data_IF_172512394081
#
_entry.id   IF_172512394081
#
_cell.length_a   1.000
_cell.length_b   1.000
_cell.length_c   1.000
_cell.angle_alpha   90.00
_cell.angle_beta   90.00
_cell.angle_gamma   90.00
#
_symmetry.space_group_name_H-M   'P 1'
#
loop_
_entity.id
_entity.type
_entity.pdbx_description
1 polymer ?
#
# COMPACT_ATOMS: atom_id res chain seq x y z
N UNK A 1 12.76 7.37 16.27
CA UNK A 1 13.08 6.36 15.77
C UNK A 1 13.26 5.74 14.60
N UNK A 2 14.17 4.74 14.85
CA UNK A 2 14.27 4.05 13.16
C UNK A 2 13.77 3.40 12.00
N UNK A 3 13.21 3.84 11.26
CA UNK A 3 12.69 3.32 10.04
C UNK A 3 12.43 1.84 9.94
N UNK A 4 13.38 1.34 10.00
CA UNK A 4 12.96 -0.64 10.28
C UNK A 4 12.62 -0.50 11.23
N UNK A 5 12.43 0.25 12.24
CA UNK A 5 11.71 -0.44 13.98
C UNK A 5 10.42 -0.17 14.13
N UNK A 6 10.23 0.70 12.69
CA UNK A 6 8.55 1.09 12.59
C UNK A 6 7.71 0.25 11.69
N UNK A 7 8.59 -0.27 10.70
CA UNK A 7 8.19 -1.33 10.22
C UNK A 7 7.94 -2.78 10.52
N UNK A 8 9.14 -3.52 11.42
CA UNK A 8 8.70 -4.45 12.27
C UNK A 8 7.71 -4.17 13.55
N UNK A 9 7.32 -3.41 14.18
CA UNK A 9 6.40 -2.83 14.80
C UNK A 9 4.80 -3.12 13.80
N UNK A 10 4.59 -2.72 12.85
CA UNK A 10 3.82 -2.49 12.15
C UNK A 10 3.45 -4.03 11.52
N UNK A 11 4.55 -4.55 10.59
CA UNK A 11 4.24 -5.99 10.40
C UNK A 11 4.09 -7.18 11.36
N UNK A 12 5.08 -6.64 12.95
CA UNK A 12 4.32 -7.70 13.62
C UNK A 12 2.90 -7.64 14.08
N UNK A 13 2.33 -6.12 13.86
CA UNK A 13 1.01 -5.81 14.57
C UNK A 13 -0.22 -6.75 13.55
N UNK A 14 0.17 -6.24 12.16
CA UNK A 14 -0.42 -6.35 10.66
C UNK A 14 -0.60 -8.09 11.42
N UNK A 15 0.59 -9.08 11.22
CA UNK A 15 0.39 -10.35 11.24
C UNK A 15 -0.41 -10.93 12.61
N UNK A 16 -0.54 -10.00 14.17
CA UNK A 16 -1.67 -10.67 14.80
C UNK A 16 -2.75 -10.56 14.17
N UNK A 17 -3.18 -9.37 13.68
CA UNK A 17 -4.58 -8.78 13.46
C UNK A 17 -5.02 -9.79 12.29
N UNK A 18 -4.18 -10.38 11.48
CA UNK A 18 -4.70 -10.69 9.94
C UNK A 18 -4.43 -12.27 10.33
N UNK A 19 -5.51 -12.65 9.64
CA UNK A 19 -5.99 -14.25 9.53
C UNK A 19 -5.77 -14.85 8.56
N UNK A 20 -5.47 -16.01 8.47
CA UNK A 20 -5.65 -16.85 6.88
C UNK A 20 -6.71 -15.95 5.67
N UNK A 21 -6.71 -16.11 4.80
CA UNK A 21 -5.68 -16.12 3.78
C UNK A 21 -4.65 -15.14 4.03
N UNK A 22 -4.21 -14.07 4.60
CA UNK A 22 -3.49 -12.85 4.33
C UNK A 22 -2.35 -12.95 4.99
N UNK A 23 -1.08 -12.45 4.14
CA UNK A 23 0.12 -12.83 4.86
C UNK A 23 0.93 -11.19 4.81
N UNK A 24 1.51 -11.24 5.31
CA UNK A 24 2.68 -9.52 5.75
C UNK A 24 4.07 -9.96 4.80
N UNK A 25 4.60 -9.08 3.96
CA UNK A 25 5.56 -9.09 3.91
C UNK A 25 6.45 -7.98 3.95
N UNK A 26 7.37 -8.04 4.50
CA UNK A 26 8.67 -6.86 4.51
C UNK A 26 9.58 -6.66 3.27
N UNK A 27 9.59 -5.39 2.87
CA UNK A 27 10.51 -5.67 1.33
C UNK A 27 10.42 -6.14 0.14
N UNK A 28 9.26 -6.70 -0.16
CA UNK A 28 8.50 -7.42 -1.13
C UNK A 28 9.05 -6.39 -2.29
N UNK A 29 8.89 -7.41 -3.72
CA UNK A 29 8.73 -6.27 -5.10
C UNK A 29 7.55 -6.54 -5.82
N UNK A 30 7.30 -5.52 -6.23
CA UNK A 30 5.40 -5.23 -6.96
C UNK A 30 6.16 -5.00 -8.21
N UNK A 31 5.67 -5.50 -9.46
CA UNK A 31 5.72 -4.80 -10.76
C UNK A 31 5.11 -3.28 -10.64
N UNK A 32 5.94 -2.70 -11.38
CA UNK A 32 5.42 -1.04 -11.64
C UNK A 32 5.04 -1.18 -13.07
N UNK A 33 5.91 -2.02 -14.24
CA UNK A 33 5.10 -1.46 -15.44
C UNK A 33 5.35 -3.07 -16.37
N UNK A 34 4.13 -2.96 -17.07
CA UNK A 34 4.42 -4.15 -17.91
C UNK A 34 4.41 -3.63 -19.75
N UNK A 35 5.64 -3.53 -20.22
CA UNK A 35 6.37 -3.50 -21.52
C UNK A 35 5.85 -4.61 -22.54
N UNK A 36 6.19 -4.27 -23.70
CA UNK A 36 6.10 -5.02 -24.97
C UNK A 36 7.77 -5.14 -25.46
N UNK A 37 8.32 -6.35 -25.84
CA UNK A 37 9.52 -6.41 -26.76
C UNK A 37 9.31 -6.03 -28.03
N UNK A 38 9.68 -5.84 -29.14
CA UNK A 38 9.95 -5.66 -30.38
C UNK A 38 9.26 -6.26 -31.12
N UNK A 39 8.81 -7.67 -30.78
CA UNK A 39 7.89 -8.67 -31.19
C UNK A 39 6.48 -8.96 -31.04
N UNK A 40 6.56 -7.59 -29.72
CA UNK A 40 5.24 -7.51 -29.10
C UNK A 40 4.79 -8.60 -28.14
N UNK A 41 5.81 -9.19 -27.15
CA UNK A 41 6.08 -9.49 -26.36
C UNK A 41 6.05 -9.64 -24.87
N UNK A 42 5.27 -9.51 -23.96
CA UNK A 42 5.81 -9.29 -22.21
C UNK A 42 7.31 -9.79 -21.90
N UNK A 43 8.30 -9.54 -21.58
CA UNK A 43 9.93 -9.70 -21.74
C UNK A 43 10.10 -10.33 -20.14
N UNK A 44 9.22 -10.14 -19.67
CA UNK A 44 9.16 -10.25 -17.83
C UNK A 44 8.81 -12.44 -17.82
N UNK A 45 9.77 -12.88 -17.66
CA UNK A 45 9.69 -14.45 -17.08
C UNK A 45 8.72 -14.89 -16.50
N UNK A 46 8.75 -14.07 -15.48
CA UNK A 46 7.75 -15.04 -14.47
C UNK A 46 6.86 -13.67 -13.62
N UNK A 47 5.62 -13.22 -13.77
CA UNK A 47 4.83 -11.56 -13.34
C UNK A 47 4.56 -12.25 -11.72
N UNK A 48 4.47 -13.55 -11.36
CA UNK A 48 4.16 -14.10 -9.78
C UNK A 48 4.90 -14.25 -8.78
N UNK A 49 6.42 -13.88 -9.83
CA UNK A 49 7.52 -13.42 -8.79
C UNK A 49 8.52 -12.43 -9.04
N UNK A 50 7.96 -10.92 -8.81
CA UNK A 50 8.48 -10.04 -9.46
C UNK A 50 10.06 -10.33 -8.55
N UNK A 51 11.04 -9.24 -9.85
CA UNK A 51 12.59 -8.95 -9.22
C UNK A 51 12.89 -7.89 -9.76
N UNK A 52 13.46 -7.28 -8.63
CA UNK A 52 13.93 -5.65 -8.76
C UNK A 52 15.30 -5.77 -10.07
N UNK A 53 15.03 -4.78 -11.35
CA UNK A 53 15.77 -4.86 -12.12
C UNK A 53 14.58 -5.40 -13.56
N UNK A 54 13.89 -6.05 -12.84
CA UNK A 54 13.01 -6.69 -14.31
C UNK A 54 11.43 -5.98 -13.60
N UNK A 55 11.39 -5.06 -14.19
CA UNK A 55 10.30 -3.87 -13.84
C UNK A 55 9.40 -3.89 -12.70
N UNK A 56 10.37 -4.11 -11.77
CA UNK A 56 9.71 -4.31 -10.26
C UNK A 56 10.22 -3.01 -9.20
N UNK A 57 9.61 -2.60 -8.51
CA UNK A 57 10.04 -1.82 -7.37
C UNK A 57 9.72 -2.91 -6.27
N UNK A 58 10.81 -2.30 -5.39
CA UNK A 58 11.06 -2.84 -3.89
C UNK A 58 9.72 -1.63 -2.91
N UNK A 59 8.99 -2.06 -2.18
CA UNK A 59 8.10 -1.88 -1.31
C UNK A 59 8.67 -1.88 0.03
N UNK A 60 8.19 -1.07 1.27
CA UNK A 60 8.60 -1.33 2.06
C UNK A 60 7.83 -2.77 3.18
N UNK A 61 6.67 -2.39 2.85
CA UNK A 61 5.71 -3.50 3.77
C UNK A 61 4.50 -3.96 2.61
N UNK A 62 4.29 -4.71 2.15
CA UNK A 62 2.88 -5.48 1.97
C UNK A 62 2.09 -6.24 2.21
N UNK A 63 1.12 -6.05 2.56
CA UNK A 63 -0.04 -7.19 2.76
C UNK A 63 -0.95 -7.51 1.23
N UNK A 64 -0.36 -9.01 1.46
CA UNK A 64 -0.95 -9.94 0.00
C UNK A 64 -2.29 -10.94 1.29
N UNK A 65 -2.76 -11.34 -0.53
CA UNK A 65 -4.20 -12.39 0.38
C UNK A 65 -3.68 -14.23 -0.37
N UNK A 66 -3.53 -14.54 -0.26
CA UNK A 66 -3.06 -16.22 -1.06
C UNK A 66 -4.53 -16.75 -1.46
N UNK A 67 -4.45 -16.38 -2.71
CA UNK A 67 -5.28 -17.00 -3.55
C UNK A 67 -5.05 -18.70 -4.22
N UNK A 68 -5.39 -19.43 -4.14
CA UNK A 68 -4.54 -20.57 -4.39
C UNK A 68 -2.75 -20.77 -4.27
N UNK A 69 -2.36 -20.82 -5.45
CA UNK A 69 -0.86 -20.69 -5.41
C UNK A 69 -0.32 -19.38 -5.65
N UNK A 70 -1.12 -18.63 -5.54
CA UNK A 70 -0.48 -17.25 -6.01
C UNK A 70 -0.54 -16.22 -4.83
N UNK A 71 -0.05 -14.84 -4.58
CA UNK A 71 -0.04 -14.39 -3.54
C UNK A 71 -0.27 -12.85 -4.40
N UNK A 72 -1.36 -12.21 -3.92
CA UNK A 72 -2.19 -11.49 -4.55
C UNK A 72 -2.08 -9.85 -3.52
N UNK A 73 -1.56 -8.88 -4.17
CA UNK A 73 -0.91 -7.78 -3.25
C UNK A 73 -2.65 -6.96 -3.07
N UNK A 74 -2.89 -6.73 -2.04
CA UNK A 74 -3.86 -5.59 -1.26
C UNK A 74 -3.73 -4.59 -1.16
N UNK A 75 -2.64 -4.93 -0.17
CA UNK A 75 -2.00 -3.26 0.61
C UNK A 75 -1.12 -2.97 0.54
N UNK A 76 -0.38 -1.90 0.49
CA UNK A 76 0.95 -1.36 0.56
C UNK A 76 1.25 -0.48 1.49
N UNK A 77 2.06 -0.41 2.13
CA UNK A 77 2.73 0.67 2.91
C UNK A 77 4.76 1.35 2.60
N UNK A 78 4.57 2.31 2.73
CA UNK A 78 6.08 2.97 2.84
C UNK A 78 6.20 3.61 4.01
N UNK A 79 7.63 3.80 4.83
CA UNK A 79 7.64 4.04 6.06
C UNK A 79 9.12 5.18 5.55
N UNK A 80 8.48 6.23 6.55
CA UNK A 80 9.60 7.23 6.57
C UNK A 80 9.62 7.83 7.54
N UNK A 81 10.66 8.65 8.41
CA UNK A 81 10.71 9.21 9.33
C UNK A 81 10.17 10.49 9.32
N UNK A 82 10.46 11.39 8.00
CA UNK A 82 10.44 12.75 7.89
C UNK A 82 9.69 13.00 6.46
N UNK A 83 8.92 13.52 6.22
CA UNK A 83 8.69 13.26 4.19
C UNK A 83 8.67 15.14 4.25
N UNK A 84 9.47 15.01 2.92
CA UNK A 84 9.74 16.07 1.96
C UNK A 84 8.55 15.95 0.91
N UNK A 85 8.60 17.31 0.20
CA UNK A 85 7.93 16.97 -1.53
C UNK A 85 8.02 16.30 -1.88
N UNK A 86 9.53 15.98 -2.58
CA UNK A 86 10.27 15.04 -3.28
C UNK A 86 9.45 13.27 -2.76
N UNK A 87 9.41 12.75 -1.46
CA UNK A 87 9.21 11.62 -0.62
C UNK A 87 7.65 11.90 -1.79
N UNK A 88 7.09 12.83 -0.78
CA UNK A 88 5.65 13.25 -1.40
C UNK A 88 5.28 12.77 -2.98
N UNK A 89 5.83 13.02 -4.18
CA UNK A 89 5.78 12.82 -5.46
C UNK A 89 6.21 11.83 -5.75
N UNK A 90 7.46 10.97 -5.43
CA UNK A 90 7.90 9.68 -5.58
C UNK A 90 7.41 8.02 -5.27
N UNK A 91 6.56 8.52 -4.06
CA UNK A 91 5.40 7.83 -3.44
C UNK A 91 3.90 7.72 -3.92
N UNK A 92 3.85 8.61 -4.45
CA UNK A 92 2.44 8.89 -5.30
C UNK A 92 2.68 8.32 -6.97
N UNK A 93 3.82 8.46 -7.29
CA UNK A 93 4.04 8.29 -8.16
C UNK A 93 4.24 6.43 -8.73
N UNK A 94 4.92 6.17 -7.66
CA UNK A 94 4.97 5.02 -7.17
C UNK A 94 3.90 4.13 -7.21
N UNK A 95 2.97 4.82 -6.48
CA UNK A 95 1.59 4.36 -6.20
C UNK A 95 0.73 3.87 -7.22
N UNK A 96 0.68 5.09 -8.18
CA UNK A 96 0.19 4.88 -9.21
C UNK A 96 0.14 4.27 -10.50
N UNK A 97 1.83 3.79 -10.70
CA UNK A 97 2.52 2.60 -11.47
C UNK A 97 2.34 1.39 -10.69
N UNK A 98 2.08 0.95 -9.40
CA UNK A 98 1.39 -0.17 -9.22
C UNK A 98 0.17 0.02 -9.52
N UNK A 99 -0.69 0.65 -9.36
CA UNK A 99 -2.23 0.69 -9.06
C UNK A 99 -2.54 0.41 -10.78
N UNK A 100 -1.74 0.91 -11.51
CA UNK A 100 -2.24 0.28 -13.08
C UNK A 100 -1.87 -1.00 -13.31
N UNK A 101 -1.09 -1.67 -12.67
CA UNK A 101 -0.66 -3.60 -12.92
C UNK A 101 -1.42 -4.04 -11.87
N UNK A 102 -2.04 -3.48 -10.26
CA UNK A 102 -2.70 -4.20 -9.32
C UNK A 102 -4.01 -2.94 -8.69
N UNK A 103 -5.49 -3.38 -10.08
CA UNK A 103 -6.32 -2.14 -9.86
C UNK A 103 -6.52 -2.03 -8.31
N UNK A 104 -6.95 -2.98 -7.79
CA UNK A 104 -7.56 -3.46 -6.62
C UNK A 104 -6.66 -2.74 -5.76
N UNK A 105 -5.15 -2.03 -5.53
CA UNK A 105 -4.44 -2.46 -4.91
C UNK A 105 -4.27 -1.03 -3.84
N UNK A 106 -4.54 -1.09 -2.79
CA UNK A 106 -4.29 -0.09 -1.82
C UNK A 106 -2.73 0.76 -1.65
N UNK A 107 -2.74 1.94 -1.02
CA UNK A 107 -1.27 2.50 -0.89
C UNK A 107 -1.62 3.60 -0.67
N UNK A 108 -0.55 3.17 1.01
CA UNK A 108 -0.63 4.55 1.91
C UNK A 108 0.95 5.21 2.20
N UNK A 109 1.04 5.90 2.60
CA UNK A 109 2.25 6.25 3.43
C UNK A 109 2.71 6.67 5.36
N UNK A 110 4.05 6.17 5.70
CA UNK A 110 3.65 6.26 7.32
C UNK A 110 5.03 6.92 7.36
N UNK A 111 4.21 8.63 8.17
CA UNK A 111 5.61 9.29 8.75
C UNK A 111 6.15 9.27 10.24
N UNK A 112 7.14 8.56 10.83
CA UNK A 112 7.06 8.50 12.22
C UNK A 112 7.23 9.49 12.62
N UNK A 113 7.95 10.42 12.43
CA UNK A 113 8.04 11.76 12.98
C UNK A 113 7.70 12.95 12.59
N UNK A 114 6.18 12.51 12.28
CA UNK A 114 5.35 13.70 12.09
C UNK A 114 4.47 13.82 12.87
N UNK A 115 3.55 14.54 13.23
CA UNK A 115 2.24 14.65 14.81
C UNK A 115 1.62 15.06 13.39
N UNK A 116 1.81 15.68 12.56
CA UNK A 116 0.09 15.93 11.19
C UNK A 116 0.57 16.10 10.36
N UNK A 117 -0.30 15.89 9.47
CA UNK A 117 -0.25 15.37 7.78
C UNK A 117 -0.01 16.93 7.20
N UNK A 118 1.41 16.93 6.98
CA UNK A 118 1.78 18.48 6.37
C UNK A 118 0.85 18.91 5.04
N UNK A 119 0.40 20.04 5.04
CA UNK A 119 -0.06 20.63 3.84
C UNK A 119 0.37 20.53 2.51
N UNK A 120 1.29 19.78 2.16
CA UNK A 120 2.29 19.36 0.96
C UNK A 120 1.98 18.20 0.28
N UNK A 121 0.92 17.45 1.21
CA UNK A 121 0.68 16.21 0.78
C UNK A 121 -1.19 16.30 0.23
N UNK A 122 -1.76 17.42 0.39
CA UNK A 122 -2.82 17.76 0.11
C UNK A 122 -2.77 18.05 -1.61
N UNK A 123 -1.58 18.81 -1.36
CA UNK A 123 -1.09 19.55 -3.08
C UNK A 123 -0.23 18.80 -4.05
N UNK A 124 -0.07 17.93 -3.81
CA UNK A 124 1.33 16.94 -4.69
C UNK A 124 1.05 15.25 -4.66
N UNK A 125 0.13 15.31 -3.73
CA UNK A 125 -0.68 13.42 -3.77
C UNK A 125 -1.58 13.74 -4.87
N UNK A 126 -1.65 12.33 -5.10
CA UNK A 126 -2.71 12.15 -6.72
C UNK A 126 -2.71 10.75 -6.60
N UNK A 127 -2.30 9.59 -6.09
CA UNK A 127 -2.41 8.26 -5.88
C UNK A 127 -1.91 7.65 -4.52
N UNK A 128 -1.61 8.18 -3.83
CA UNK A 128 -1.75 7.77 -2.34
C UNK A 128 -3.17 8.05 -1.82
N UNK A 129 -3.36 6.60 -1.16
CA UNK A 129 -5.16 6.51 -0.76
C UNK A 129 -5.01 6.70 0.43
N UNK A 130 -3.96 7.30 1.48
CA UNK A 130 -4.12 7.73 2.57
C UNK A 130 -2.51 7.82 3.21
N UNK A 131 -2.65 8.69 4.81
CA UNK A 131 -1.28 8.90 5.39
C UNK A 131 -1.24 8.45 6.58
N UNK A 132 -0.19 8.39 6.92
CA UNK A 132 -0.20 8.43 8.72
C UNK A 132 0.81 9.60 9.13
N UNK A 133 0.47 10.34 9.95
CA UNK A 133 1.56 11.02 10.79
C UNK A 133 1.29 10.24 12.33
N UNK A 134 2.98 9.64 12.31
CA UNK A 134 2.95 8.51 13.32
C UNK A 134 3.56 8.78 14.57
N UNK A 135 4.30 10.14 14.82
CA UNK A 135 5.33 10.82 15.74
C UNK A 135 4.46 10.62 16.82
N UNK A 136 3.56 10.70 17.69
CA UNK A 136 2.50 10.70 19.05
C UNK A 136 1.71 8.93 19.26
N UNK A 137 2.03 8.21 18.26
CA UNK A 137 1.38 6.96 18.74
C UNK A 137 2.89 6.20 19.43
N UNK A 138 2.26 5.98 20.68
CA UNK A 138 2.55 5.04 21.53
C UNK A 138 2.21 3.28 20.93
N UNK A 139 3.56 2.14 21.38
CA UNK A 139 3.16 1.03 20.14
C UNK A 139 1.80 0.50 20.48
N UNK A 140 0.86 0.44 21.76
CA UNK A 140 -0.25 -0.21 21.81
C UNK A 140 -1.67 0.69 21.22
N UNK A 141 -1.46 2.34 21.19
CA UNK A 141 -2.71 3.13 19.99
C UNK A 141 -2.03 2.72 18.43
N UNK A 142 -0.50 2.09 18.28
CA UNK A 142 0.02 2.28 16.76
C UNK A 142 -0.78 0.93 16.55
N UNK A 143 -1.02 -0.28 17.31
CA UNK A 143 -1.60 -1.68 17.37
C UNK A 143 -3.05 -1.69 16.72
N UNK A 144 -4.03 -0.51 17.72
CA UNK A 144 -5.19 -0.47 17.15
C UNK A 144 -5.49 0.20 16.01
N UNK A 145 -5.02 1.58 15.95
CA UNK A 145 -4.78 2.48 14.60
C UNK A 145 -4.76 1.71 13.30
N UNK A 146 -3.58 0.65 13.38
CA UNK A 146 -2.93 -0.42 12.54
C UNK A 146 -4.10 -1.44 12.00
N UNK A 147 -4.64 -2.06 12.72
CA UNK A 147 -6.04 -3.09 13.13
C UNK A 147 -6.73 -2.79 12.12
N UNK A 148 -7.11 -0.91 12.40
CA UNK A 148 -8.20 -0.41 11.87
C UNK A 148 -8.05 -0.30 10.40
N UNK A 149 -7.42 0.13 10.32
CA UNK A 149 -6.81 0.53 9.11
C UNK A 149 -6.57 -0.49 8.18
N UNK A 150 -5.64 -1.59 7.94
CA UNK A 150 -5.99 -2.56 7.29
C UNK A 150 -7.16 -3.20 7.41
N UNK A 151 -8.20 -3.52 7.96
CA UNK A 151 -9.53 -3.92 7.75
C UNK A 151 -10.04 -2.67 6.99
N UNK A 152 -10.29 -1.88 7.40
CA UNK A 152 -10.88 -0.68 6.36
C UNK A 152 -10.21 -0.78 4.56
N UNK A 153 -8.97 -0.63 4.30
CA UNK A 153 -8.42 -0.49 3.35
C UNK A 153 -8.35 -1.74 2.30
N UNK A 154 -8.17 -2.87 3.31
CA UNK A 154 -8.41 -4.67 2.95
C UNK A 154 -10.09 -4.36 2.50
N UNK A 155 -11.18 -4.18 3.42
CA UNK A 155 -12.05 -3.74 2.72
C UNK A 155 -12.26 -3.40 1.56
N UNK A 156 -11.79 -1.56 1.18
CA UNK A 156 -12.05 -1.32 -0.06
C UNK A 156 -11.21 -2.06 -1.22
N UNK A 157 -9.91 -2.66 -1.02
CA UNK A 157 -9.43 -3.33 -2.02
C UNK A 157 -10.34 -4.33 -2.16
N UNK A 158 -11.08 -5.25 -1.53
CA UNK A 158 -11.86 -6.20 -1.99
C UNK A 158 -13.30 -6.21 -2.43
N UNK A 159 -13.92 -4.89 -1.87
CA UNK A 159 -14.54 -3.86 -3.26
C UNK A 159 -14.33 -3.80 -4.23
N UNK A 160 -13.53 -3.30 -5.04
CA UNK A 160 -12.73 -2.64 -6.23
C UNK A 160 -12.27 -4.34 -6.69
N UNK A 161 -11.76 -5.23 -6.12
CA UNK A 161 -12.03 -6.26 -6.89
C UNK A 161 -13.09 -7.39 -6.91
N UNK A 162 -14.46 -7.11 -7.08
CA UNK A 162 -15.67 -7.19 -7.24
C UNK A 162 -15.98 -6.58 -8.66
N UNK A 163 -15.40 -4.94 -8.64
CA UNK A 163 -15.95 -4.74 -9.68
C UNK A 163 -14.60 -5.14 -10.83
N UNK A 164 -13.41 -4.93 -10.72
CA UNK A 164 -12.61 -5.56 -11.89
C UNK A 164 -12.28 -6.64 -12.32
N UNK A 165 -12.13 -7.85 -11.15
CA UNK A 165 -12.42 -9.05 -11.49
C UNK A 165 -13.76 -9.86 -11.57
N UNK A 166 -14.89 -9.04 -10.93
CA UNK A 166 -15.75 -9.67 -10.79
C UNK A 166 -17.15 -9.04 -11.91
N UNK A 167 -18.15 -9.37 -11.33
CA UNK A 167 -19.47 -8.88 -12.46
C UNK A 167 -20.05 -7.41 -11.65
N UNK A 168 -19.95 -6.66 -10.56
CA UNK A 168 -20.73 -6.03 -9.79
C UNK A 168 -20.33 -4.85 -10.67
N UNK A 169 -21.41 -4.80 -10.51
CA UNK A 169 -21.78 -2.97 -11.36
C UNK A 169 -22.18 -2.02 -9.82
N UNK A 170 -22.30 -0.87 -10.43
CA UNK A 170 -22.30 0.56 -9.69
C UNK A 170 -23.02 1.61 -10.15
N UNK A 171 -24.17 2.14 -9.88
CA UNK A 171 -24.60 3.39 -10.76
C UNK A 171 -24.17 5.07 -10.09
N UNK A 172 -23.85 4.80 -8.92
CA UNK A 172 -23.37 5.97 -8.02
C UNK A 172 -22.09 5.26 -7.54
N UNK A 173 -21.09 6.99 -7.65
CA UNK A 173 -19.48 6.58 -7.40
C UNK A 173 -19.43 8.26 -6.46
N UNK A 174 -18.50 8.00 -5.16
CA UNK A 174 -18.33 9.38 -4.66
C UNK A 174 -17.39 8.80 -3.77
N UNK A 175 -16.47 9.80 -3.62
CA UNK A 175 -15.07 9.65 -2.98
C UNK A 175 -15.25 10.21 -1.72
N UNK A 176 -15.04 9.84 -0.53
CA UNK A 176 -14.68 11.01 0.66
C UNK A 176 -13.88 11.19 1.41
N UNK A 177 -13.31 12.25 1.62
CA UNK A 177 -11.75 12.50 2.52
C UNK A 177 -12.62 11.94 3.56
N UNK A 178 -11.75 10.89 4.22
CA UNK A 178 -11.63 10.65 5.74
C UNK A 178 -10.27 11.43 6.60
N UNK A 179 -10.75 12.65 7.34
CA UNK A 179 -9.61 13.04 8.55
C UNK A 179 -10.53 12.74 9.85
N UNK A 180 -8.95 12.31 10.68
CA UNK A 180 -9.17 11.74 12.00
C UNK A 180 -7.68 12.28 12.55
N UNK A 181 -8.04 12.63 13.45
CA UNK A 181 -7.12 13.15 14.96
C UNK A 181 -7.68 11.68 15.85
N UNK A 182 -6.27 11.00 15.75
CA UNK A 182 -6.32 9.81 16.40
C UNK A 182 -6.03 10.25 17.76
N UNK A 183 -6.89 10.19 18.55
CA UNK A 183 -6.49 10.57 20.26
C UNK A 183 -6.01 9.54 21.29
#
# INVERSE_FOLDING_TARGET
MKESTFINVFAKSASIVLKPPFLVKVKPNLLYELYLNKKLEVPIKDVKVPKRGNSAFQVDCCIYEAVQNVEFPRLVLEFKTKITTHDILTYSAKAGKHKLIYPVLRYGLVASELAEIPYRFFTHNEHLDFFIAAKDYKTTKLEALCKNLIKSELFISNELEKIYFGNKRFNFYQSFVNLKNLE
#
